data_IF_265564104190
#
_entry.id   IF_265564104190
#
_cell.length_a   1.000
_cell.length_b   1.000
_cell.length_c   1.000
_cell.angle_alpha   90.00
_cell.angle_beta   90.00
_cell.angle_gamma   90.00
#
_symmetry.space_group_name_H-M   'P 1'
#
loop_
_entity.id
_entity.type
_entity.pdbx_description
1 polymer ?
#
# COMPACT_ATOMS: atom_id res chain seq x y z
N UNK A 1 -14.88 -2.78 26.51
CA UNK A 1 -15.36 -1.85 25.75
C UNK A 1 -14.89 -0.47 26.71
N UNK A 2 -14.97 0.29 28.27
CA UNK A 2 -15.03 1.02 28.79
C UNK A 2 -13.15 1.61 29.13
N UNK A 3 -12.28 0.54 28.78
CA UNK A 3 -11.05 1.28 28.48
C UNK A 3 -10.35 1.79 27.10
N UNK A 4 -11.58 0.66 25.94
CA UNK A 4 -10.28 1.14 25.00
C UNK A 4 -11.50 2.29 24.35
N UNK A 5 -12.26 2.85 25.03
CA UNK A 5 -13.17 4.35 24.41
C UNK A 5 -11.81 5.59 25.79
N UNK A 6 -11.94 4.71 26.63
CA UNK A 6 -11.10 5.92 27.16
C UNK A 6 -9.63 6.26 27.01
N UNK A 7 -8.82 5.64 26.05
CA UNK A 7 -7.60 5.61 25.48
C UNK A 7 -7.85 6.24 23.96
N UNK A 8 -8.65 6.15 23.36
CA UNK A 8 -9.00 6.73 21.57
C UNK A 8 -9.62 7.76 21.74
N UNK A 9 -10.84 8.13 22.59
CA UNK A 9 -11.60 8.89 22.55
C UNK A 9 -10.70 10.52 22.47
N UNK A 10 -9.56 10.78 23.21
CA UNK A 10 -8.97 11.80 23.91
C UNK A 10 -8.53 12.35 22.46
N UNK A 11 -7.79 11.17 22.06
CA UNK A 11 -6.76 11.39 20.57
C UNK A 11 -7.85 12.05 19.55
N UNK A 12 -8.44 11.41 19.19
CA UNK A 12 -9.92 12.05 18.46
C UNK A 12 -10.46 13.18 18.84
N UNK A 13 -10.48 13.47 19.80
CA UNK A 13 -11.26 14.63 20.19
C UNK A 13 -9.95 15.78 20.15
N UNK A 14 -8.88 15.46 20.46
CA UNK A 14 -7.75 16.55 19.88
C UNK A 14 -7.13 16.64 18.50
N UNK A 15 -7.53 15.78 17.71
CA UNK A 15 -7.14 15.92 16.33
C UNK A 15 -7.99 16.69 15.47
N UNK A 16 -9.23 16.16 16.01
CA UNK A 16 -10.79 16.78 15.82
C UNK A 16 -10.79 18.33 15.51
N UNK A 17 -10.53 18.76 17.09
CA UNK A 17 -10.27 20.11 17.73
C UNK A 17 -9.48 20.92 16.83
N UNK A 18 -8.08 20.56 16.26
CA UNK A 18 -6.70 20.96 15.65
C UNK A 18 -7.13 21.05 14.38
N UNK A 19 -7.84 20.02 13.69
CA UNK A 19 -8.39 20.01 12.17
C UNK A 19 -9.46 21.31 12.08
N UNK A 20 -10.24 21.34 13.02
CA UNK A 20 -11.37 21.51 13.11
C UNK A 20 -11.30 23.34 13.01
N UNK A 21 -9.90 23.96 14.12
CA UNK A 21 -9.70 25.16 14.36
C UNK A 21 -8.84 25.64 13.00
N UNK A 22 -8.42 25.03 12.20
CA UNK A 22 -7.36 24.76 10.95
C UNK A 22 -8.38 25.28 9.69
N UNK A 23 -9.58 24.39 9.73
CA UNK A 23 -10.67 24.50 8.84
C UNK A 23 -11.36 25.98 8.71
N UNK A 24 -11.87 25.92 10.32
CA UNK A 24 -12.63 27.47 10.05
C UNK A 24 -11.60 28.69 9.59
N UNK A 25 -10.45 28.73 10.43
CA UNK A 25 -9.49 29.54 10.00
C UNK A 25 -8.78 29.92 8.63
N UNK A 26 -9.13 28.84 7.74
CA UNK A 26 -8.62 28.29 6.33
C UNK A 26 -10.03 29.11 5.58
N UNK A 27 -11.12 28.84 6.04
CA UNK A 27 -12.29 29.01 5.28
C UNK A 27 -12.47 30.49 5.73
N UNK A 28 -12.10 31.63 6.95
CA UNK A 28 -12.69 32.46 6.86
C UNK A 28 -11.52 33.40 6.25
N UNK A 29 -10.34 32.67 5.80
CA UNK A 29 -9.05 33.51 4.91
C UNK A 29 -9.85 33.07 3.66
N UNK A 30 -10.24 32.11 2.75
CA UNK A 30 -10.38 32.16 1.39
C UNK A 30 -11.82 32.80 0.93
N UNK A 31 -12.38 33.69 2.12
CA UNK A 31 -13.62 34.65 1.37
C UNK A 31 -13.04 36.06 1.27
N UNK A 32 -11.75 36.17 1.34
CA UNK A 32 -11.47 37.73 0.61
C UNK A 32 -11.70 37.25 -0.90
N UNK A 33 -12.65 38.88 -1.30
CA UNK A 33 -12.93 38.79 -2.51
C UNK A 33 -11.38 38.76 -3.46
N UNK A 34 -11.25 38.20 -4.71
CA UNK A 34 -10.25 38.24 -5.50
C UNK A 34 -10.27 39.41 -5.85
N UNK A 35 -9.22 40.50 -5.32
CA UNK A 35 -9.26 41.54 -6.02
C UNK A 35 -9.02 41.95 -7.67
N UNK A 36 -10.15 42.11 -8.80
CA UNK A 36 -9.56 42.55 -9.72
C UNK A 36 -8.31 43.09 -10.42
N UNK A 37 -7.17 43.01 -10.57
CA UNK A 37 -5.91 42.94 -11.23
C UNK A 37 -5.97 44.00 -12.06
N UNK A 38 -5.52 45.25 -11.66
CA UNK A 38 -5.06 46.83 -12.71
C UNK A 38 -4.38 45.82 -13.86
N UNK A 39 -5.02 46.50 -15.10
CA UNK A 39 -4.18 46.86 -16.12
C UNK A 39 -2.53 46.45 -16.01
N UNK A 40 -1.77 47.77 -15.44
CA UNK A 40 -0.61 47.81 -15.02
C UNK A 40 0.36 46.06 -13.86
N UNK A 41 -1.01 45.82 -13.23
CA UNK A 41 -0.65 44.79 -12.42
C UNK A 41 -0.17 43.53 -13.31
N UNK A 42 -0.71 43.51 -14.52
CA UNK A 42 -1.09 42.48 -14.95
C UNK A 42 0.07 42.25 -15.77
N UNK A 43 0.76 43.28 -16.35
CA UNK A 43 1.68 43.53 -17.20
C UNK A 43 2.97 43.18 -16.32
N UNK A 44 3.45 43.65 -15.01
CA UNK A 44 4.60 43.74 -14.09
C UNK A 44 4.69 41.99 -14.01
N UNK A 45 3.96 40.62 -14.18
CA UNK A 45 4.07 39.59 -14.30
C UNK A 45 3.92 38.70 -15.41
N UNK A 46 3.46 39.38 -16.37
CA UNK A 46 4.34 38.88 -17.89
C UNK A 46 5.14 39.61 -18.74
N UNK A 47 6.43 39.27 -17.95
CA UNK A 47 7.50 39.72 -18.68
C UNK A 47 8.35 38.54 -19.80
N UNK A 48 8.10 38.87 -20.89
CA UNK A 48 8.49 38.27 -21.92
C UNK A 48 10.16 36.93 -21.73
N UNK A 49 10.26 36.50 -21.64
CA UNK A 49 11.05 35.30 -21.38
C UNK A 49 11.65 34.95 -19.65
N UNK A 50 11.18 35.46 -18.84
CA UNK A 50 11.55 35.36 -17.53
C UNK A 50 10.64 34.74 -16.68
N UNK A 51 11.05 33.51 -15.77
CA UNK A 51 10.22 32.47 -15.52
C UNK A 51 10.58 32.86 -13.92
N UNK A 52 9.63 33.62 -13.51
CA UNK A 52 9.48 34.19 -11.56
C UNK A 52 9.10 33.16 -11.21
N UNK A 53 8.43 31.86 -11.33
CA UNK A 53 8.60 30.59 -10.60
C UNK A 53 10.25 30.22 -10.05
N UNK A 54 11.16 30.39 -10.94
CA UNK A 54 12.35 29.88 -10.89
C UNK A 54 13.46 30.58 -9.86
N UNK A 55 13.55 30.42 -8.84
CA UNK A 55 14.30 31.22 -7.75
C UNK A 55 15.21 31.50 -8.57
N UNK A 56 15.99 31.26 -9.40
CA UNK A 56 17.68 31.16 -9.97
C UNK A 56 16.87 33.20 -11.05
N UNK A 57 15.92 32.42 -11.60
CA UNK A 57 15.41 33.86 -12.63
C UNK A 57 15.23 35.13 -11.43
N UNK A 58 14.21 34.97 -10.46
CA UNK A 58 13.97 35.48 -9.63
C UNK A 58 15.35 36.40 -8.83
N UNK A 59 16.47 35.29 -8.40
CA UNK A 59 17.43 36.32 -8.05
C UNK A 59 18.21 37.07 -8.69
N UNK A 60 18.20 36.56 -10.25
CA UNK A 60 19.07 37.09 -11.24
C UNK A 60 18.31 38.46 -11.38
N UNK A 61 16.88 38.84 -11.42
CA UNK A 61 16.08 39.96 -12.00
C UNK A 61 16.41 40.49 -10.90
N UNK A 62 16.28 40.38 -9.26
CA UNK A 62 16.95 41.13 -8.47
C UNK A 62 18.54 41.93 -8.60
N UNK A 63 19.39 40.59 -9.34
CA UNK A 63 20.36 41.44 -9.49
C UNK A 63 20.52 42.69 -10.33
N UNK A 64 19.56 41.95 -11.27
CA UNK A 64 20.00 42.96 -12.12
C UNK A 64 19.23 44.51 -12.06
N UNK A 65 18.21 44.14 -11.47
CA UNK A 65 17.51 45.67 -10.97
C UNK A 65 18.32 46.23 -10.00
N UNK A 66 19.35 45.47 -9.24
CA UNK A 66 20.17 46.00 -7.92
C UNK A 66 21.67 46.29 -8.94
N UNK A 67 22.20 46.00 -9.44
CA UNK A 67 22.87 46.49 -10.15
C UNK A 67 22.72 48.20 -11.21
N UNK A 68 21.67 47.71 -11.79
CA UNK A 68 21.53 49.08 -12.40
C UNK A 68 20.79 50.27 -12.00
N UNK A 69 20.25 49.98 -11.21
CA UNK A 69 19.65 50.80 -9.52
C UNK A 69 19.72 50.57 -8.10
N UNK A 70 20.93 50.94 -8.04
CA UNK A 70 21.81 50.24 -6.44
C UNK A 70 21.22 51.42 -5.32
N UNK A 71 20.15 52.97 -5.60
CA UNK A 71 19.80 53.27 -4.48
C UNK A 71 18.06 53.28 -4.22
N UNK A 72 17.72 52.33 -5.39
CA UNK A 72 16.54 51.68 -4.86
C UNK A 72 16.32 50.59 -4.19
N UNK A 73 17.09 49.23 -3.72
CA UNK A 73 17.13 48.12 -3.74
C UNK A 73 15.88 47.45 -2.70
N UNK A 74 15.69 48.89 -1.96
CA UNK A 74 13.49 48.24 -0.76
C UNK A 74 12.81 48.21 -1.97
N UNK A 75 13.08 49.64 -2.82
CA UNK A 75 11.68 49.32 -3.72
C UNK A 75 11.75 48.07 -4.58
N UNK A 76 12.85 47.42 -5.54
CA UNK A 76 13.08 46.74 -5.95
C UNK A 76 12.47 45.10 -5.33
N UNK A 77 12.80 45.17 -4.13
CA UNK A 77 12.25 43.90 -2.74
C UNK A 77 10.33 43.79 -2.79
N UNK A 78 10.31 45.59 -2.74
CA UNK A 78 8.79 45.40 -2.77
C UNK A 78 8.37 45.26 -4.32
N UNK A 79 8.73 45.25 -5.18
CA UNK A 79 8.37 45.03 -6.53
C UNK A 79 8.19 43.56 -6.48
N UNK A 80 9.09 42.83 -6.20
CA UNK A 80 9.26 41.16 -6.38
C UNK A 80 8.09 40.83 -5.01
N UNK A 81 7.90 41.39 -4.14
CA UNK A 81 7.01 41.00 -3.29
C UNK A 81 5.63 40.79 -3.82
N UNK A 82 5.09 42.49 -4.66
CA UNK A 82 4.15 42.64 -5.20
C UNK A 82 3.83 41.94 -6.40
N UNK A 83 4.70 41.39 -6.60
CA UNK A 83 4.32 40.19 -7.90
C UNK A 83 3.94 39.18 -7.59
N UNK A 84 4.59 38.88 -6.27
CA UNK A 84 4.16 37.53 -5.46
C UNK A 84 3.08 37.03 -5.50
N UNK A 85 2.44 38.72 -4.50
CA UNK A 85 1.13 38.70 -4.35
C UNK A 85 0.11 38.62 -5.40
N UNK A 86 0.28 39.26 -6.50
CA UNK A 86 -0.37 39.18 -7.75
C UNK A 86 -0.60 37.82 -8.41
N UNK A 87 0.64 37.23 -8.01
CA UNK A 87 0.80 35.82 -8.84
C UNK A 87 -0.30 34.78 -8.04
N UNK A 88 -0.27 35.05 -6.55
CA UNK A 88 -1.13 34.32 -5.89
C UNK A 88 -2.13 34.56 -5.57
N UNK A 89 -2.74 35.82 -5.85
CA UNK A 89 -4.38 35.94 -6.78
C UNK A 89 -4.58 35.63 -7.69
N UNK A 90 -3.64 35.44 -8.86
CA UNK A 90 -3.87 34.22 -10.31
C UNK A 90 -4.11 33.24 -9.88
N UNK A 91 -3.36 32.13 -9.01
CA UNK A 91 -3.68 31.06 -8.84
C UNK A 91 -4.94 31.06 -8.17
N UNK A 92 -5.25 32.07 -7.20
CA UNK A 92 -6.76 31.94 -6.50
C UNK A 92 -7.72 31.95 -7.35
N UNK A 93 -7.33 32.90 -8.21
CA UNK A 93 -8.80 33.26 -9.52
C UNK A 93 -8.97 32.68 -10.40
N UNK A 94 -7.44 31.30 -10.67
CA UNK A 94 -7.39 30.57 -11.55
C UNK A 94 -8.48 29.51 -10.75
N UNK A 95 -8.46 29.33 -9.63
CA UNK A 95 -9.36 28.43 -9.08
C UNK A 95 -10.99 28.63 -8.77
N UNK A 96 -10.88 30.25 -8.86
CA UNK A 96 -12.49 30.68 -8.83
C UNK A 96 -13.46 29.94 -10.36
N UNK A 97 -12.28 30.09 -11.53
CA UNK A 97 -12.90 30.17 -12.68
C UNK A 97 -12.96 28.63 -13.41
N UNK A 98 -12.03 27.48 -12.45
CA UNK A 98 -12.23 26.47 -12.91
C UNK A 98 -13.44 25.77 -12.38
N UNK A 99 -14.68 24.89 -12.30
CA UNK A 99 -15.98 24.18 -11.93
C UNK A 99 -15.12 23.49 -10.89
N UNK A 100 -14.03 22.71 -11.39
CA UNK A 100 -13.40 21.54 -10.72
C UNK A 100 -12.80 22.08 -9.36
N UNK A 101 -12.47 23.57 -9.10
CA UNK A 101 -11.35 24.73 -7.49
C UNK A 101 -12.52 25.09 -7.20
N UNK A 102 -13.76 25.16 -7.57
CA UNK A 102 -14.82 26.36 -6.85
C UNK A 102 -14.71 25.89 -5.08
N UNK A 103 -15.00 26.57 -4.21
CA UNK A 103 -15.03 25.95 -2.66
C UNK A 103 -16.36 25.06 -2.46
N UNK A 104 -16.13 24.54 -1.21
CA UNK A 104 -16.89 23.16 -0.97
C UNK A 104 -18.62 23.43 -1.12
N UNK A 105 -19.02 22.75 -2.29
CA UNK A 105 -20.44 22.66 -2.82
C UNK A 105 -20.68 21.11 -2.22
N UNK A 106 -21.92 21.05 -1.72
CA UNK A 106 -22.68 19.79 -1.57
C UNK A 106 -22.69 18.43 -2.24
N UNK A 107 -22.56 18.78 -3.87
CA UNK A 107 -22.13 17.79 -4.77
C UNK A 107 -21.07 17.54 -4.60
N UNK A 108 -19.76 18.30 -4.15
CA UNK A 108 -18.35 17.86 -4.40
C UNK A 108 -18.26 17.20 -2.85
N UNK A 109 -19.18 17.44 -2.07
CA UNK A 109 -18.93 16.76 -0.64
C UNK A 109 -19.43 15.38 -0.87
N UNK A 110 -20.35 15.21 -1.96
CA UNK A 110 -20.98 13.69 -1.84
C UNK A 110 -19.80 13.07 -2.75
N UNK A 111 -19.25 13.76 -3.96
CA UNK A 111 -17.91 13.34 -4.50
C UNK A 111 -17.38 12.31 -4.05
N UNK A 112 -16.53 13.77 -2.47
CA UNK A 112 -15.19 13.11 -2.30
C UNK A 112 -15.66 12.23 -0.97
N UNK A 113 -16.81 11.93 -0.48
CA UNK A 113 -17.65 10.65 -0.36
C UNK A 113 -17.46 9.76 -0.64
N UNK A 114 -18.34 9.43 -2.03
CA UNK A 114 -17.99 8.34 -2.67
C UNK A 114 -16.87 7.86 -3.18
N UNK A 115 -15.49 8.93 -3.37
CA UNK A 115 -14.22 8.49 -3.84
C UNK A 115 -13.98 7.93 -2.06
N UNK A 116 -13.88 8.21 -0.74
CA UNK A 116 -13.59 7.91 0.26
C UNK A 116 -14.25 6.33 0.52
N UNK A 117 -15.75 6.36 0.10
CA UNK A 117 -16.15 4.81 0.43
C UNK A 117 -15.74 3.90 -0.22
N UNK A 118 -15.39 4.40 -2.06
CA UNK A 118 -14.94 3.53 -2.16
C UNK A 118 -13.27 3.06 -2.33
N UNK A 119 -12.43 3.71 -1.67
CA UNK A 119 -10.92 3.93 -1.03
C UNK A 119 -11.50 2.80 0.07
N UNK A 120 -12.38 3.09 1.23
CA UNK A 120 -12.55 2.01 2.17
C UNK A 120 -12.56 0.99 1.73
N UNK A 121 -13.78 0.29 1.29
CA UNK A 121 -14.04 -0.78 0.40
C UNK A 121 -12.81 -1.64 0.11
N UNK A 122 -12.21 -0.98 -0.97
CA UNK A 122 -11.09 -1.68 -1.80
C UNK A 122 -9.85 -1.46 -0.24
N UNK A 123 -9.77 -0.93 0.00
CA UNK A 123 -8.71 -1.52 1.58
C UNK A 123 -9.57 -2.34 2.54
N UNK A 124 -10.24 -2.09 2.83
CA UNK A 124 -10.99 -3.59 3.47
C UNK A 124 -10.64 -4.95 2.87
N UNK A 125 -11.28 -5.00 1.45
CA UNK A 125 -10.86 -6.06 0.82
C UNK A 125 -9.17 -6.68 0.39
N UNK A 126 -8.10 -5.60 0.06
CA UNK A 126 -7.24 -5.80 -0.12
C UNK A 126 -6.86 -6.38 1.48
N UNK A 127 -7.27 -5.78 2.47
CA UNK A 127 -6.38 -6.44 3.64
C UNK A 127 -7.39 -7.99 4.13
N UNK A 128 -8.57 -8.14 3.72
CA UNK A 128 -8.77 -9.32 3.60
C UNK A 128 -8.62 -10.59 3.04
N UNK A 129 -8.11 -10.20 2.01
CA UNK A 129 -7.44 -10.96 0.88
C UNK A 129 -5.58 -11.27 1.10
N UNK A 130 -4.87 -10.23 1.68
CA UNK A 130 -3.92 -10.35 2.12
C UNK A 130 -3.39 -11.11 3.62
N UNK A 131 -4.44 -10.71 4.41
CA UNK A 131 -4.68 -12.02 5.79
C UNK A 131 -4.64 -13.31 5.46
N UNK A 132 -5.62 -13.19 4.49
CA UNK A 132 -6.06 -14.77 3.91
C UNK A 132 -4.85 -15.75 3.27
N UNK A 133 -4.24 -14.52 2.30
CA UNK A 133 -3.22 -15.13 1.64
C UNK A 133 -2.05 -15.19 2.78
N UNK A 134 -1.60 -14.82 3.98
CA UNK A 134 -0.71 -14.55 4.85
C UNK A 134 -0.97 -16.04 4.98
N UNK A 135 -1.98 -16.52 6.20
CA UNK A 135 -1.79 -17.82 6.12
C UNK A 135 -1.95 -19.24 5.64
N UNK A 136 -2.57 -18.67 4.13
CA UNK A 136 -2.60 -19.50 3.34
C UNK A 136 -1.17 -20.08 2.71
N UNK A 137 -0.30 -19.09 2.15
CA UNK A 137 1.03 -19.46 2.04
C UNK A 137 2.01 -19.74 2.99
N UNK A 138 1.73 -19.50 4.27
CA UNK A 138 2.28 -19.72 5.62
C UNK A 138 2.28 -21.10 5.89
N UNK A 139 0.96 -21.72 5.70
CA UNK A 139 0.42 -23.19 6.01
C UNK A 139 1.31 -23.96 4.79
N UNK A 140 0.91 -23.51 3.43
CA UNK A 140 1.54 -24.46 2.22
C UNK A 140 2.73 -24.70 2.39
N UNK A 141 3.71 -23.48 2.98
CA UNK A 141 4.97 -23.39 3.24
C UNK A 141 5.47 -24.18 4.39
N UNK A 142 4.80 -24.11 5.20
CA UNK A 142 5.20 -25.22 6.75
C UNK A 142 4.52 -26.55 6.05
N UNK A 143 3.55 -26.78 5.38
CA UNK A 143 3.70 -28.17 4.83
C UNK A 143 4.45 -29.09 4.37
N UNK A 144 5.49 -28.13 3.14
CA UNK A 144 6.03 -28.15 2.26
C UNK A 144 7.16 -28.70 2.95
N UNK A 145 7.53 -28.02 4.22
CA UNK A 145 8.87 -27.64 4.66
C UNK A 145 8.81 -29.51 5.77
N UNK A 146 8.10 -29.75 6.04
CA UNK A 146 7.48 -30.91 7.31
C UNK A 146 7.72 -32.49 6.39
N UNK A 147 6.70 -32.39 4.50
CA UNK A 147 7.98 -33.27 3.73
C UNK A 147 8.55 -33.44 3.55
N UNK A 148 9.82 -32.93 4.06
CA UNK A 148 11.52 -32.96 3.72
C UNK A 148 11.91 -33.38 2.49
N UNK A 149 10.96 -32.62 1.22
CA UNK A 149 11.40 -32.79 0.12
C UNK A 149 13.08 -32.41 -0.47
N UNK A 150 13.81 -33.29 -1.21
CA UNK A 150 14.54 -32.28 -1.55
C UNK A 150 15.10 -31.56 -2.30
N UNK A 151 15.76 -30.33 -2.09
CA UNK A 151 15.79 -29.49 -2.79
C UNK A 151 15.59 -29.66 -4.55
N UNK A 152 15.19 -28.93 -5.14
CA UNK A 152 15.03 -29.11 -6.43
C UNK A 152 16.71 -29.08 -7.64
N UNK A 153 17.55 -28.31 -6.84
CA UNK A 153 19.04 -28.28 -6.89
C UNK A 153 19.39 -29.34 -6.70
N UNK A 154 19.14 -30.21 -5.65
CA UNK A 154 19.96 -31.14 -5.74
C UNK A 154 19.31 -32.41 -5.98
N UNK A 155 17.94 -32.64 -6.07
CA UNK A 155 17.17 -33.18 -7.68
C UNK A 155 18.38 -32.91 -8.76
N UNK A 156 18.22 -31.90 -8.92
CA UNK A 156 19.68 -32.14 -10.58
C UNK A 156 20.34 -32.37 -10.00
N UNK A 157 21.01 -31.76 -9.14
CA UNK A 157 22.79 -32.21 -9.08
C UNK A 157 22.05 -34.04 -8.96
N UNK A 158 22.27 -34.50 -8.09
CA UNK A 158 21.86 -35.82 -8.31
C UNK A 158 20.94 -36.87 -9.05
N UNK A 159 20.43 -35.93 -10.20
CA UNK A 159 20.00 -36.50 -11.55
C UNK A 159 21.32 -36.24 -12.62
N UNK A 160 22.12 -35.41 -12.76
CA UNK A 160 23.42 -35.07 -13.30
C UNK A 160 24.97 -36.30 -12.97
N UNK A 161 24.95 -36.38 -11.47
CA UNK A 161 26.06 -37.10 -10.84
C UNK A 161 25.74 -38.70 -11.08
N UNK A 162 24.41 -39.25 -11.93
CA UNK A 162 23.58 -40.49 -11.84
C UNK A 162 24.12 -41.24 -13.04
N UNK A 163 24.70 -39.92 -14.03
CA UNK A 163 25.47 -40.50 -15.44
C UNK A 163 24.60 -41.77 -15.73
N UNK A 164 23.27 -42.55 -16.37
CA UNK A 164 22.43 -43.81 -16.24
C UNK A 164 22.79 -44.19 -17.71
N UNK A 165 23.44 -45.30 -17.89
CA UNK A 165 23.78 -46.21 -18.77
C UNK A 165 22.50 -46.02 -19.85
N UNK A 166 22.01 -45.20 -20.47
CA UNK A 166 20.51 -45.13 -21.39
C UNK A 166 21.47 -45.79 -22.51
N UNK A 167 20.12 -47.05 -22.84
CA UNK A 167 20.15 -47.80 -24.07
C UNK A 167 19.32 -47.59 -25.23
N UNK A 168 18.16 -46.80 -25.02
CA UNK A 168 17.62 -46.29 -26.30
C UNK A 168 17.41 -44.67 -26.29
N UNK A 169 16.48 -44.59 -27.65
CA UNK A 169 16.52 -43.23 -27.73
C UNK A 169 15.32 -42.39 -26.79
N UNK A 170 14.35 -43.49 -26.76
CA UNK A 170 13.44 -42.89 -25.98
C UNK A 170 13.56 -42.81 -24.65
N UNK A 171 14.98 -43.38 -23.70
CA UNK A 171 15.64 -43.03 -22.27
C UNK A 171 15.81 -41.75 -22.67
N UNK A 172 16.57 -41.65 -23.26
CA UNK A 172 18.00 -40.25 -23.47
C UNK A 172 16.98 -39.06 -23.43
N UNK A 173 15.60 -38.93 -24.53
CA UNK A 173 14.83 -38.33 -24.99
C UNK A 173 13.83 -38.03 -22.92
N UNK A 174 13.39 -39.41 -22.45
CA UNK A 174 12.49 -38.85 -21.43
C UNK A 174 13.92 -38.11 -19.91
N UNK A 175 15.03 -38.54 -20.02
CA UNK A 175 16.08 -38.27 -19.55
C UNK A 175 16.27 -36.55 -19.80
N UNK A 176 16.49 -36.25 -20.87
CA UNK A 176 16.96 -34.99 -21.14
C UNK A 176 15.34 -33.97 -21.32
N UNK A 177 14.58 -34.78 -21.06
CA UNK A 177 12.98 -33.78 -20.67
C UNK A 177 12.80 -33.49 -18.98
N UNK A 178 13.40 -34.55 -18.42
CA UNK A 178 13.26 -34.19 -16.62
C UNK A 178 14.49 -33.51 -15.95
N UNK A 179 15.83 -33.58 -17.40
CA UNK A 179 16.82 -32.75 -16.98
C UNK A 179 16.49 -31.08 -17.45
N UNK A 180 15.47 -31.14 -18.32
CA UNK A 180 15.46 -29.64 -18.74
C UNK A 180 14.59 -29.04 -18.47
N UNK A 181 13.52 -29.98 -17.44
CA UNK A 181 12.46 -29.75 -16.67
C UNK A 181 12.82 -29.22 -15.56
N UNK A 182 13.11 -29.92 -14.28
CA UNK A 182 13.74 -29.29 -13.10
C UNK A 182 14.60 -27.57 -13.25
N UNK A 183 15.39 -27.44 -13.90
CA UNK A 183 15.56 -25.98 -14.28
C UNK A 183 14.79 -25.09 -14.89
N UNK A 184 13.55 -25.23 -15.92
CA UNK A 184 13.02 -24.61 -16.03
C UNK A 184 11.97 -24.55 -15.06
N UNK A 185 10.99 -25.77 -14.13
CA UNK A 185 10.51 -25.45 -13.01
C UNK A 185 11.51 -24.17 -11.72
N UNK A 186 12.61 -24.15 -11.86
CA UNK A 186 13.76 -23.49 -10.73
C UNK A 186 13.64 -21.50 -11.87
N UNK A 187 13.77 -21.86 -12.93
CA UNK A 187 13.71 -20.53 -13.33
C UNK A 187 11.99 -19.91 -13.42
N UNK A 188 10.93 -20.73 -13.33
CA UNK A 188 9.45 -20.09 -13.47
C UNK A 188 9.24 -19.70 -11.42
N UNK A 189 9.93 -20.79 -10.46
CA UNK A 189 9.62 -20.50 -9.64
C UNK A 189 10.49 -19.09 -9.26
N UNK A 190 11.43 -18.87 -10.07
CA UNK A 190 12.57 -17.72 -9.21
C UNK A 190 11.57 -16.21 -10.17
N UNK A 191 10.98 -16.16 -12.20
CA UNK A 191 10.68 -15.71 -12.14
C UNK A 191 9.08 -15.08 -11.32
N UNK A 192 8.56 -15.79 -10.52
CA UNK A 192 7.21 -15.64 -9.79
C UNK A 192 7.50 -15.15 -8.30
N UNK A 193 8.69 -15.37 -7.72
CA UNK A 193 9.30 -14.71 -6.90
C UNK A 193 10.09 -13.31 -6.66
N UNK A 194 10.50 -13.21 -8.46
CA UNK A 194 11.07 -11.34 -8.55
C UNK A 194 9.49 -10.84 -8.74
N UNK A 195 8.43 -11.76 -9.82
CA UNK A 195 6.79 -10.77 -9.52
C UNK A 195 6.37 -10.29 -8.17
N UNK A 196 6.48 -11.22 -7.01
CA UNK A 196 6.56 -10.73 -5.94
C UNK A 196 7.18 -10.22 -4.88
N UNK A 197 8.01 -10.51 -5.80
CA UNK A 197 9.20 -8.69 -4.64
C UNK A 197 9.12 -7.78 -5.15
N UNK A 198 8.83 -7.56 -6.68
CA UNK A 198 9.13 -6.26 -7.07
C UNK A 198 8.29 -5.14 -6.40
N UNK A 199 8.76 -4.19 -6.27
CA UNK A 199 7.98 -3.35 -5.97
C UNK A 199 6.66 -2.60 -6.57
N UNK A 200 5.40 -2.50 -6.24
CA UNK A 200 4.34 -2.39 -6.61
C UNK A 200 4.05 -1.23 -7.24
N UNK A 201 4.50 -0.11 -7.32
CA UNK A 201 4.87 0.57 -8.69
C UNK A 201 5.70 0.48 -9.82
N UNK A 202 6.45 -0.24 -9.44
CA UNK A 202 7.23 -0.60 -10.62
C UNK A 202 6.71 -1.63 -11.70
N UNK A 203 6.11 -2.67 -10.93
CA UNK A 203 4.85 -3.71 -11.83
C UNK A 203 3.90 -2.58 -12.48
N UNK A 204 3.36 -1.69 -11.88
CA UNK A 204 2.52 -0.98 -12.08
C UNK A 204 2.74 -0.17 -13.61
N UNK A 205 4.20 0.54 -13.54
CA UNK A 205 4.72 1.07 -14.64
C UNK A 205 5.19 0.29 -15.64
N UNK A 206 5.27 -0.75 -15.57
CA UNK A 206 5.69 -1.58 -16.34
C UNK A 206 4.50 -1.96 -17.11
N UNK A 207 3.06 -2.18 -16.66
CA UNK A 207 1.82 -2.51 -17.20
C UNK A 207 1.16 -1.48 -17.66
N UNK A 208 1.67 0.35 -17.48
CA UNK A 208 1.28 1.01 -17.60
C UNK A 208 0.74 1.45 -19.31
N UNK A 209 2.12 0.42 -19.99
CA UNK A 209 1.86 0.78 -21.84
C UNK A 209 0.74 -0.53 -22.44
N UNK A 210 -0.39 -1.34 -21.82
CA UNK A 210 -0.11 -2.23 -22.66
C UNK A 210 -1.45 -2.74 -21.49
N UNK A 211 -1.78 -2.61 -20.57
CA UNK A 211 -3.09 -3.17 -20.35
C UNK A 211 -3.96 -2.06 -19.59
N UNK A 212 -5.63 -1.99 -19.69
CA UNK A 212 -6.52 -1.51 -19.36
C UNK A 212 -6.16 -1.02 -17.88
N UNK A 213 -5.04 -0.55 -16.97
CA UNK A 213 -4.79 -0.18 -15.53
C UNK A 213 -5.69 0.25 -14.86
N UNK A 214 -7.20 0.43 -15.69
CA UNK A 214 -8.16 0.89 -14.66
C UNK A 214 -9.00 0.43 -14.05
N UNK A 215 -8.90 -1.08 -13.86
CA UNK A 215 -9.82 -1.84 -13.56
C UNK A 215 -9.39 -2.19 -11.49
N UNK A 216 -10.10 -1.97 -10.98
CA UNK A 216 -10.34 -2.08 -9.54
C UNK A 216 -9.63 -3.42 -9.19
N UNK A 217 -9.66 -4.42 -10.08
CA UNK A 217 -9.18 -5.87 -9.83
C UNK A 217 -8.08 -5.38 -9.90
N UNK A 218 -7.43 -5.36 -10.93
CA UNK A 218 -5.86 -5.19 -11.14
C UNK A 218 -5.47 -4.88 -10.04
N UNK A 219 -5.65 -3.10 -9.73
CA UNK A 219 -5.44 -2.87 -8.37
C UNK A 219 -5.31 -3.32 -7.23
N UNK A 220 -6.48 -4.23 -6.64
CA UNK A 220 -6.54 -4.86 -5.80
C UNK A 220 -5.47 -6.14 -5.99
N UNK A 221 -5.09 -6.71 -6.66
CA UNK A 221 -4.24 -7.96 -7.01
C UNK A 221 -2.48 -7.37 -7.11
N UNK A 222 -1.99 -6.35 -7.77
CA UNK A 222 -1.26 -5.54 -7.41
C UNK A 222 -0.53 -5.05 -6.20
N UNK A 223 -1.66 -4.40 -4.93
CA UNK A 223 -1.21 -4.17 -3.49
C UNK A 223 -1.38 -5.35 -2.61
N UNK A 224 -2.07 -6.73 -3.23
CA UNK A 224 -1.55 -7.71 -2.80
C UNK A 224 -0.71 -8.45 -2.82
N UNK A 225 -0.17 -8.85 -4.28
CA UNK A 225 0.54 -9.26 -4.40
C UNK A 225 2.48 -8.60 -4.05
N UNK A 226 2.19 -7.32 -4.90
CA UNK A 226 3.68 -6.33 -5.06
C UNK A 226 3.88 -5.87 -3.50
N UNK A 227 3.61 -6.07 -2.42
CA UNK A 227 3.42 -5.64 -1.55
C UNK A 227 4.40 -6.73 -0.17
N UNK A 228 5.44 -6.33 -0.18
CA UNK A 228 6.61 -7.02 0.45
C UNK A 228 6.11 -7.62 2.31
N UNK A 229 5.03 -6.91 2.49
CA UNK A 229 3.96 -7.18 3.29
C UNK A 229 3.42 -8.86 3.89
N UNK A 230 2.79 -8.93 2.07
CA UNK A 230 2.81 -10.60 2.71
C UNK A 230 3.57 -11.49 2.89
N UNK A 231 4.89 -11.05 1.95
CA UNK A 231 6.00 -11.82 2.50
C UNK A 231 6.63 -11.63 3.88
N UNK A 232 6.63 -10.51 3.90
CA UNK A 232 7.02 -10.54 5.84
C UNK A 232 5.94 -10.59 7.17
N UNK A 233 5.01 -10.59 6.36
CA UNK A 233 3.78 -11.71 7.55
C UNK A 233 3.59 -12.70 7.31
N UNK A 234 3.71 -13.41 6.39
CA UNK A 234 3.65 -14.49 6.18
C UNK A 234 4.92 -15.33 6.58
N UNK A 235 5.75 -14.33 6.61
CA UNK A 235 7.54 -15.28 6.95
C UNK A 235 7.37 -15.42 8.94
N UNK A 236 6.69 -14.34 9.74
CA UNK A 236 6.09 -14.19 11.33
C UNK A 236 5.26 -15.11 11.52
N UNK A 237 4.01 -15.61 10.20
CA UNK A 237 3.00 -16.71 10.92
C UNK A 237 3.60 -18.40 10.33
N UNK A 238 4.47 -18.28 9.50
CA UNK A 238 5.40 -19.46 9.52
C UNK A 238 6.12 -19.33 10.52
N UNK A 239 6.92 -18.85 10.96
CA UNK A 239 7.55 -18.53 12.69
C UNK A 239 6.90 -19.12 14.02
N UNK A 240 5.90 -18.70 13.60
CA UNK A 240 4.82 -19.28 14.79
C UNK A 240 4.31 -20.91 14.85
N UNK A 241 4.12 -21.20 13.31
CA UNK A 241 3.74 -22.19 13.21
C UNK A 241 4.60 -23.43 13.40
N UNK A 242 6.42 -22.98 12.76
CA UNK A 242 7.31 -23.47 13.24
C UNK A 242 7.83 -23.64 15.03
N UNK A 243 7.46 -22.70 15.43
CA UNK A 243 7.52 -22.61 17.26
C UNK A 243 6.35 -23.25 17.63
N UNK A 244 5.19 -23.24 17.16
CA UNK A 244 3.80 -24.06 17.84
C UNK A 244 4.37 -26.06 17.45
N UNK A 245 4.60 -25.65 16.40
CA UNK A 245 5.05 -27.33 16.12
C UNK A 245 6.26 -27.99 16.91
N UNK A 246 7.59 -27.38 17.87
CA UNK A 246 8.21 -27.62 18.57
C UNK A 246 7.91 -28.20 20.02
N UNK A 247 6.40 -27.52 20.42
CA UNK A 247 5.84 -27.86 21.87
C UNK A 247 5.59 -29.10 21.33
N UNK A 248 6.36 -29.76 23.62
CA UNK A 248 5.41 -31.04 23.98
C UNK A 248 4.12 -31.51 23.55
N UNK A 249 3.56 -30.96 23.14
CA UNK A 249 1.71 -30.96 23.59
C UNK A 249 1.44 -31.08 22.04
N UNK A 250 2.39 -31.55 20.59
CA UNK A 250 2.38 -31.87 19.44
C UNK A 250 2.53 -33.80 19.80
N UNK A 251 3.43 -33.91 20.64
CA UNK A 251 4.37 -35.12 20.80
C UNK A 251 3.13 -35.47 21.60
N UNK A 252 2.71 -35.17 22.47
CA UNK A 252 1.21 -36.12 22.92
C UNK A 252 -0.03 -35.69 21.91
N UNK A 253 -0.20 -35.40 21.20
CA UNK A 253 -0.94 -35.17 20.00
C UNK A 253 -1.10 -36.58 19.61
N UNK A 254 1.04 -36.82 18.95
CA UNK A 254 0.89 -38.53 18.04
C UNK A 254 0.74 -39.50 19.27
N UNK A 255 1.26 -39.47 20.04
CA UNK A 255 0.70 -40.07 21.09
C UNK A 255 -1.00 -40.39 21.43
N UNK A 256 -1.65 -40.08 20.84
CA UNK A 256 -3.01 -39.75 20.92
C UNK A 256 -3.81 -40.38 19.46
N UNK A 257 -2.98 -40.85 19.17
CA UNK A 257 -3.52 -41.28 17.54
C UNK A 257 -3.94 -40.47 16.56
N UNK A 258 -2.85 -39.13 16.97
CA UNK A 258 -3.63 -37.89 15.68
C UNK A 258 -2.96 -38.31 14.31
N UNK A 259 -3.11 -38.00 13.33
CA UNK A 259 -2.39 -38.37 12.40
C UNK A 259 -1.15 -37.38 12.13
N UNK A 260 -0.20 -37.23 11.55
CA UNK A 260 1.00 -36.68 11.67
C UNK A 260 1.92 -36.44 10.15
N UNK A 261 0.80 -37.22 9.31
CA UNK A 261 1.80 -37.43 7.82
C UNK A 261 1.18 -35.82 7.14
N UNK A 262 2.18 -34.96 6.41
CA UNK A 262 2.11 -33.82 6.00
C UNK A 262 2.24 -33.77 4.32
N UNK A 263 2.31 -35.72 4.35
CA UNK A 263 2.17 -35.41 2.74
C UNK A 263 0.49 -35.44 1.89
N UNK A 264 0.45 -34.72 0.40
CA UNK A 264 -0.73 -34.82 0.15
C UNK A 264 -0.92 -35.84 -0.26
N UNK A 265 -0.42 -36.26 -0.69
CA UNK A 265 -1.27 -37.69 -1.42
C UNK A 265 -1.77 -39.00 -0.35
N UNK A 266 -1.13 -38.93 1.07
CA UNK A 266 -1.46 -39.83 1.89
C UNK A 266 -3.17 -39.42 2.67
N UNK A 267 -3.66 -40.58 2.43
CA UNK A 267 -4.92 -40.32 2.86
C UNK A 267 -5.43 -39.97 4.40
N UNK A 268 -4.39 -40.35 5.10
CA UNK A 268 -4.17 -39.58 6.61
C UNK A 268 -3.61 -38.18 6.58
N UNK A 269 -3.08 -37.48 5.21
CA UNK A 269 -2.40 -36.44 5.62
C UNK A 269 -3.42 -35.18 5.19
N UNK A 270 -2.78 -33.66 5.01
CA UNK A 270 -3.07 -32.77 4.75
C UNK A 270 -3.50 -32.97 3.56
N UNK A 271 -4.61 -32.01 2.75
CA UNK A 271 -4.96 -32.33 1.69
C UNK A 271 -4.88 -30.81 1.00
N UNK A 272 -3.96 -30.41 -0.22
CA UNK A 272 -4.18 -28.96 -0.82
C UNK A 272 -5.55 -28.35 -0.30
N UNK A 273 -6.87 -28.90 -1.02
CA UNK A 273 -8.18 -28.14 -0.62
C UNK A 273 -8.21 -27.58 0.81
N UNK A 274 -7.72 -28.45 2.10
CA UNK A 274 -7.93 -27.97 3.17
C UNK A 274 -7.04 -26.64 3.30
N UNK A 275 -5.89 -26.65 3.06
CA UNK A 275 -5.07 -25.64 2.94
C UNK A 275 -5.78 -24.47 2.02
N UNK A 276 -6.24 -24.26 1.01
CA UNK A 276 -7.26 -23.62 0.28
C UNK A 276 -8.39 -23.10 0.97
N UNK A 277 -9.00 -23.94 1.75
CA UNK A 277 -10.55 -23.51 2.09
C UNK A 277 -10.51 -22.10 3.07
N UNK A 278 -11.12 -21.47 2.84
CA UNK A 278 -12.03 -19.89 3.49
C UNK A 278 -11.44 -20.23 4.98
N UNK A 279 -12.07 -20.88 6.09
CA UNK A 279 -11.82 -21.97 7.11
C UNK A 279 -10.80 -23.07 6.77
N UNK A 280 -9.66 -22.11 7.60
CA UNK A 280 -8.88 -23.84 7.96
C UNK A 280 -9.45 -24.07 8.72
N UNK A 281 -9.50 -26.19 8.53
CA UNK A 281 -9.94 -26.77 9.52
C UNK A 281 -9.10 -27.76 9.15
N UNK A 282 -8.55 -28.50 9.53
CA UNK A 282 -7.66 -30.09 10.01
C UNK A 282 -7.59 -31.28 10.64
N UNK A 283 -8.98 -31.65 10.61
CA UNK A 283 -9.62 -32.20 11.38
C UNK A 283 -9.12 -33.80 11.78
N UNK A 284 -8.72 -34.00 12.65
CA UNK A 284 -8.29 -35.15 12.92
C UNK A 284 -6.67 -35.61 12.64
N UNK A 285 -6.15 -34.01 12.23
CA UNK A 285 -4.34 -33.91 11.73
C UNK A 285 -4.60 -32.96 13.39
N UNK A 286 -2.95 -33.34 13.67
CA UNK A 286 -1.82 -32.30 14.58
C UNK A 286 -2.47 -31.01 14.21
N UNK A 287 -1.35 -30.40 12.66
CA UNK A 287 -1.92 -29.28 12.01
C UNK A 287 -2.85 -28.37 12.99
N UNK A 288 -4.18 -28.70 13.28
CA UNK A 288 -5.25 -28.16 13.60
C UNK A 288 -4.94 -27.66 14.61
N UNK A 289 -4.00 -28.16 15.76
CA UNK A 289 -3.68 -27.35 17.22
C UNK A 289 -2.88 -26.58 16.78
N UNK A 290 -1.76 -26.93 16.03
CA UNK A 290 -0.75 -26.37 16.14
C UNK A 290 -1.26 -24.35 14.83
N UNK A 291 -1.90 -24.79 13.89
CA UNK A 291 -2.64 -23.72 13.41
C UNK A 291 -3.96 -22.75 14.51
N UNK A 292 -4.40 -23.64 15.75
CA UNK A 292 -5.52 -22.84 15.95
C UNK A 292 -4.05 -21.91 17.03
N UNK A 293 -3.77 -22.52 17.36
CA UNK A 293 -2.41 -21.84 18.61
C UNK A 293 -1.66 -20.40 18.09
N UNK A 294 -1.21 -20.91 17.13
CA UNK A 294 -0.61 -19.73 16.09
C UNK A 294 -1.11 -18.53 15.56
N UNK A 295 -2.67 -19.29 14.77
CA UNK A 295 -3.83 -18.09 14.46
C UNK A 295 -3.84 -17.23 16.10
N UNK A 296 -4.12 -17.77 17.26
CA UNK A 296 -4.85 -16.67 18.17
C UNK A 296 -3.51 -16.21 18.60
N UNK A 297 -2.16 -16.66 18.07
CA UNK A 297 -1.20 -16.00 19.09
C UNK A 297 -1.13 -14.79 17.50
N UNK A 298 -1.57 -15.04 16.71
CA UNK A 298 -0.97 -14.16 15.46
C UNK A 298 -1.93 -13.09 15.66
N UNK A 299 -3.42 -13.27 15.57
CA UNK A 299 -4.12 -12.12 16.37
C UNK A 299 -4.14 -11.49 17.48
N UNK A 300 -3.12 -11.77 18.61
CA UNK A 300 -2.72 -10.73 19.37
C UNK A 300 -1.87 -9.57 19.30
N UNK A 301 -1.13 -10.45 17.81
CA UNK A 301 0.26 -9.39 17.11
C UNK A 301 -0.93 -8.19 16.21
N UNK A 302 -1.58 -8.26 16.02
CA UNK A 302 -2.24 -7.60 14.94
C UNK A 302 -2.14 -6.04 15.06
N UNK A 303 -2.09 -5.45 16.56
CA UNK A 303 -0.76 -4.18 16.94
C UNK A 303 0.33 -3.77 16.13
N UNK A 304 0.94 -4.63 16.44
CA UNK A 304 1.88 -4.70 15.75
C UNK A 304 1.90 -4.46 14.43
N UNK A 305 1.00 -4.81 13.92
CA UNK A 305 0.23 -4.81 12.31
C UNK A 305 0.18 -3.16 12.26
N UNK A 306 -0.37 -2.41 13.17
CA UNK A 306 -0.68 -1.08 12.59
C UNK A 306 0.11 -0.78 11.49
N UNK A 307 1.48 -0.69 11.93
CA UNK A 307 2.29 -0.74 10.70
C UNK A 307 1.99 -0.65 9.37
N UNK A 308 1.10 -2.08 8.92
CA UNK A 308 0.81 -2.55 8.11
C UNK A 308 -0.71 -2.24 7.61
N UNK A 309 -1.56 -1.61 8.54
CA UNK A 309 -2.40 -1.01 8.29
C UNK A 309 -2.34 -0.17 7.59
N UNK A 310 -0.94 1.19 7.97
CA UNK A 310 -0.53 2.23 7.81
C UNK A 310 0.39 2.24 6.28
N UNK A 311 1.27 1.10 6.20
CA UNK A 311 1.85 0.75 4.83
C UNK A 311 1.00 0.51 4.09
N UNK A 312 0.16 -0.39 4.11
CA UNK A 312 -1.01 -0.88 3.13
C UNK A 312 -1.52 0.19 2.58
N UNK A 313 -2.22 1.04 3.16
CA UNK A 313 -2.99 2.36 3.01
C UNK A 313 -2.30 3.17 2.10
N UNK A 314 -1.00 3.26 2.34
CA UNK A 314 -0.11 4.36 1.66
C UNK A 314 0.14 3.82 0.24
N UNK A 315 0.11 2.51 0.20
CA UNK A 315 1.11 1.96 -0.82
C UNK A 315 -1.06 1.36 -2.05
N UNK A 316 -1.57 1.14 -1.67
CA UNK A 316 -3.10 0.90 -2.28
C UNK A 316 -3.47 2.48 -2.82
N UNK A 317 -3.05 3.38 -1.51
CA UNK A 317 -2.91 4.80 -2.14
C UNK A 317 -2.30 5.16 -3.30
N UNK A 318 -1.12 4.75 -3.45
CA UNK A 318 -0.06 5.06 -4.45
C UNK A 318 -0.27 4.11 -5.76
N UNK A 319 -0.97 2.94 -5.42
CA UNK A 319 -1.36 2.48 -6.63
C UNK A 319 -2.60 3.00 -7.33
N UNK A 320 -3.38 3.65 -6.51
CA UNK A 320 -4.66 4.30 -6.90
C UNK A 320 -4.51 5.66 -7.45
N UNK A 321 -3.35 6.17 -7.20
CA UNK A 321 -2.98 7.64 -7.68
C UNK A 321 -2.87 7.53 -9.07
N UNK A 322 -2.75 6.23 -9.85
CA UNK A 322 -2.32 6.22 -11.03
C UNK A 322 -3.70 6.56 -11.52
N UNK A 323 -5.25 6.71 -10.92
CA UNK A 323 -6.36 6.92 -11.43
C UNK A 323 -6.97 8.12 -11.00
N UNK A 324 -6.39 9.14 -10.91
CA UNK A 324 -6.92 10.04 -10.10
C UNK A 324 -8.13 10.30 -8.47
N UNK A 325 -7.65 9.27 -8.08
CA UNK A 325 -7.96 8.76 -6.53
C UNK A 325 -7.48 10.04 -5.76
N UNK A 326 -8.09 9.53 -4.66
CA UNK A 326 -8.50 10.49 -3.32
C UNK A 326 -6.80 11.47 -2.84
N UNK A 327 -5.77 10.71 -3.02
CA UNK A 327 -4.20 11.54 -2.99
C UNK A 327 -3.70 12.27 -4.08
N UNK A 328 -4.60 11.86 -5.32
CA UNK A 328 -4.02 12.80 -6.00
C UNK A 328 -4.94 14.16 -6.30
N UNK A 329 -6.36 13.69 -5.60
CA UNK A 329 -7.11 14.79 -5.83
C UNK A 329 -6.72 15.60 -4.34
N UNK A 330 -6.00 15.12 -3.14
CA UNK A 330 -5.35 15.83 -1.84
C UNK A 330 -4.15 16.41 -2.76
N UNK A 331 -3.71 16.19 -3.21
CA UNK A 331 -2.23 16.74 -4.32
C UNK A 331 -2.63 17.70 -5.34
N UNK A 332 -3.82 17.91 -5.85
CA UNK A 332 -4.50 19.06 -6.78
C UNK A 332 -5.27 20.07 -5.60
N UNK A 333 -5.64 19.48 -4.69
CA UNK A 333 -6.43 20.49 -3.86
C UNK A 333 -5.31 21.37 -3.22
N UNK A 334 -4.15 20.70 -2.68
CA UNK A 334 -3.19 21.44 -2.04
C UNK A 334 -2.51 22.55 -2.64
N UNK A 335 -1.86 22.08 -3.62
CA UNK A 335 -1.75 22.76 -5.46
C UNK A 335 -2.45 24.16 -5.63
N UNK A 336 -4.05 23.95 -5.26
CA UNK A 336 -4.82 25.22 -5.86
C UNK A 336 -5.06 25.65 -4.49
N UNK A 337 -4.38 25.61 -3.35
CA UNK A 337 -4.34 26.12 -2.02
C UNK A 337 -5.69 25.90 -1.40
N UNK A 338 -6.64 24.64 -1.51
CA UNK A 338 -8.41 24.36 -1.11
C UNK A 338 -7.84 23.76 0.26
N UNK A 339 -7.64 24.20 1.13
CA UNK A 339 -7.22 23.80 2.30
C UNK A 339 -8.10 23.20 2.86
N UNK A 340 -9.83 23.50 3.15
CA UNK A 340 -11.00 22.78 3.74
C UNK A 340 -10.93 21.72 3.00
N UNK A 341 -10.58 21.15 2.02
CA UNK A 341 -10.98 19.61 1.63
C UNK A 341 -9.61 19.08 1.55
N UNK A 342 -8.57 19.77 1.47
CA UNK A 342 -7.48 18.67 2.45
C UNK A 342 -7.86 18.26 3.83
N UNK A 343 -8.02 19.47 4.49
CA UNK A 343 -8.16 18.90 6.10
C UNK A 343 -9.48 18.23 6.22
N UNK A 344 -10.42 17.66 5.52
CA UNK A 344 -11.51 17.16 5.59
C UNK A 344 -10.91 15.69 4.97
N UNK A 345 -9.96 15.09 3.64
CA UNK A 345 -9.49 14.31 3.58
C UNK A 345 -8.68 13.74 4.48
N UNK A 346 -7.89 14.69 5.15
CA UNK A 346 -6.91 14.35 6.24
C UNK A 346 -7.69 14.21 7.23
N UNK A 347 -8.70 14.39 7.65
CA UNK A 347 -9.63 14.00 8.79
C UNK A 347 -9.98 12.47 8.81
N UNK A 348 -10.55 12.17 7.39
CA UNK A 348 -11.33 10.81 7.13
C UNK A 348 -10.23 10.06 7.17
N UNK A 349 -8.95 9.89 6.97
CA UNK A 349 -7.87 8.99 6.69
C UNK A 349 -7.31 8.82 8.44
N UNK A 350 -7.35 9.89 9.08
CA UNK A 350 -7.20 9.83 10.78
C UNK A 350 -8.42 8.97 11.33
N UNK A 351 -9.60 9.35 11.35
CA UNK A 351 -10.77 8.22 11.19
C UNK A 351 -11.21 6.92 10.84
N UNK A 352 -10.15 6.58 9.71
CA UNK A 352 -10.00 5.19 9.08
C UNK A 352 -8.98 5.15 9.83
N UNK A 353 -7.82 5.27 10.35
CA UNK A 353 -6.84 4.72 10.68
C UNK A 353 -7.20 4.20 12.38
N UNK A 354 -8.21 5.40 12.83
CA UNK A 354 -8.20 5.30 14.45
C UNK A 354 -9.32 4.72 14.67
N UNK A 355 -10.70 4.07 13.63
CA UNK A 355 -11.09 3.14 13.99
C UNK A 355 -10.88 1.80 13.62
N UNK A 356 -9.68 1.43 12.81
CA UNK A 356 -9.14 0.65 12.52
C UNK A 356 -8.55 -0.57 14.39
N UNK A 357 -7.78 0.83 14.77
CA UNK A 357 -6.88 0.62 15.90
C UNK A 357 -8.17 0.42 17.01
N UNK A 358 -8.86 0.90 17.16
CA UNK A 358 -10.45 0.24 18.21
C UNK A 358 -11.02 -0.71 17.98
N UNK A 359 -11.10 -1.04 16.58
CA UNK A 359 -10.79 -2.77 16.16
C UNK A 359 -10.40 -3.42 16.45
N UNK A 360 -8.90 -3.38 16.01
CA UNK A 360 -8.01 -4.13 17.01
C UNK A 360 -8.10 -4.37 18.34
N UNK A 361 -8.11 -3.28 18.75
CA UNK A 361 -8.38 -3.64 20.79
C UNK A 361 -9.48 -4.28 21.08
N UNK A 362 -10.73 -3.77 20.58
CA UNK A 362 -12.02 -4.51 20.60
C UNK A 362 -11.48 -6.38 20.26
N UNK A 363 -11.14 -6.73 19.18
CA UNK A 363 -11.08 -8.24 19.13
C UNK A 363 -10.08 -8.83 20.02
N UNK A 364 -9.57 -8.19 20.75
CA UNK A 364 -9.08 -8.67 21.99
C UNK A 364 -9.44 -9.14 23.26
#
# INVERSE_FOLDING_TARGET
MKSVVKIHLPAIVAVTIILGVLFFVTERRGQSNAPQLSPEQQRLVNIPGLDLENPFDRALLQDALNLFEPQRKEAHEELLRTVERIRAQQIEALSNQNPELQPLNGSRLWRLFLMYLRFVVIYALVMLITYYGVQTLAVLRFVIEQQNRPGHLELFLALIRRRPALRTTQEWLRYLSHLLAIPGKLLVKGALYLILFAPAYVVAYSFKTNFETGSDLFMILLAVLSNGLLINYMNKFYSLLTAESRKGYVETARVKNLNDSYDFNDPAGVTVKQIFRVRKNFSGHILQHIYQNAAFQYLTTMKEQASFLITGLMIIEMALNIHQHLSYELLKQLLYKNYPEVILMVLGIFYLVKATDIFADWAK
#
